data_IF_186919024605
#
_entry.id   IF_186919024605
#
_cell.length_a   1.000
_cell.length_b   1.000
_cell.length_c   1.000
_cell.angle_alpha   90.00
_cell.angle_beta   90.00
_cell.angle_gamma   90.00
#
_symmetry.space_group_name_H-M   'P 1'
#
loop_
_entity.id
_entity.type
_entity.pdbx_description
1 polymer ?
#
# COMPACT_ATOMS: atom_id res chain seq x y z
N UNK A 1 45.59 7.38 -38.12
CA UNK A 1 44.08 7.28 -37.58
C UNK A 1 43.40 5.75 -36.98
N UNK A 2 44.06 6.06 -35.63
CA UNK A 2 43.21 4.78 -34.35
C UNK A 2 41.99 4.98 -34.51
N UNK A 3 40.95 4.65 -35.00
CA UNK A 3 39.42 4.59 -34.26
C UNK A 3 39.22 3.98 -33.37
N UNK A 4 38.91 4.46 -32.02
CA UNK A 4 38.16 3.80 -30.76
C UNK A 4 36.91 3.77 -30.60
N UNK A 5 36.18 2.60 -30.74
CA UNK A 5 35.10 2.39 -30.31
C UNK A 5 34.48 2.30 -28.96
N UNK A 6 33.67 3.31 -28.66
CA UNK A 6 33.15 3.07 -26.85
C UNK A 6 32.04 2.07 -26.53
N UNK A 7 32.32 0.76 -26.50
CA UNK A 7 31.43 -0.12 -26.36
C UNK A 7 30.46 0.20 -24.66
N UNK A 8 29.09 0.96 -25.31
CA UNK A 8 28.19 1.05 -24.37
C UNK A 8 27.54 0.21 -23.28
N UNK A 9 27.70 -0.27 -22.83
CA UNK A 9 26.95 -1.56 -21.69
C UNK A 9 25.82 -0.66 -21.56
N UNK A 10 24.61 -1.69 -21.79
CA UNK A 10 23.63 -1.29 -21.30
C UNK A 10 23.05 -2.69 -20.00
N UNK A 11 23.07 -1.78 -18.92
CA UNK A 11 22.73 -2.26 -17.84
C UNK A 11 21.27 -2.47 -17.37
N UNK A 12 20.36 -3.75 -17.97
CA UNK A 12 19.10 -4.07 -17.61
C UNK A 12 18.76 -3.72 -16.31
N UNK A 13 17.87 -2.66 -15.83
CA UNK A 13 17.75 -3.24 -14.26
C UNK A 13 16.21 -3.71 -14.25
N UNK A 14 16.22 -5.40 -13.62
CA UNK A 14 15.36 -5.69 -13.74
C UNK A 14 14.26 -5.25 -12.23
N UNK A 15 13.50 -4.19 -12.20
CA UNK A 15 12.84 -4.14 -10.92
C UNK A 15 12.09 -5.49 -10.76
N UNK A 16 12.03 -6.56 -9.91
CA UNK A 16 11.24 -7.24 -9.01
C UNK A 16 10.05 -6.09 -8.34
N UNK A 17 9.10 -6.21 -8.73
CA UNK A 17 8.04 -5.63 -7.61
C UNK A 17 7.91 -6.40 -6.34
N UNK A 18 8.53 -5.84 -5.13
CA UNK A 18 8.42 -6.71 -4.21
C UNK A 18 7.16 -6.24 -3.88
N UNK A 19 6.60 -7.19 -4.14
CA UNK A 19 4.63 -7.49 -3.31
C UNK A 19 5.35 -7.56 -1.84
N UNK A 20 3.96 -7.07 -1.10
CA UNK A 20 4.09 -7.07 0.29
C UNK A 20 3.80 -8.15 1.06
N UNK A 21 4.39 -9.21 1.16
CA UNK A 21 3.41 -10.56 1.98
C UNK A 21 2.85 -10.44 2.88
N UNK A 22 1.76 -10.51 3.60
CA UNK A 22 1.13 -10.51 4.39
C UNK A 22 -0.76 -11.08 4.50
N UNK A 23 -0.67 -11.91 6.08
CA UNK A 23 -1.98 -12.30 6.09
C UNK A 23 -3.31 -11.91 5.56
N UNK A 24 -4.46 -12.61 5.37
CA UNK A 24 -4.51 -13.91 5.16
C UNK A 24 -3.72 -14.40 3.99
N UNK A 25 -3.68 -15.38 3.25
CA UNK A 25 -2.63 -15.69 2.30
C UNK A 25 -4.00 -16.71 1.34
N UNK A 26 -4.22 -16.30 0.50
CA UNK A 26 -5.58 -16.61 -0.41
C UNK A 26 -4.98 -17.01 -1.76
N UNK A 27 -3.81 -16.59 -2.12
CA UNK A 27 -3.28 -17.01 -3.64
C UNK A 27 -4.23 -16.28 -4.45
N UNK A 28 -5.09 -15.42 -4.27
CA UNK A 28 -6.22 -14.74 -4.91
C UNK A 28 -5.14 -13.62 -6.28
N UNK A 29 -4.21 -12.97 -6.40
CA UNK A 29 -3.36 -12.63 -6.80
C UNK A 29 -1.48 -13.45 -6.57
N UNK A 30 -0.65 -13.08 -8.01
CA UNK A 30 0.12 -13.62 -7.62
C UNK A 30 1.31 -12.78 -6.35
N UNK A 31 0.97 -12.97 -5.76
CA UNK A 31 2.01 -11.93 -4.40
C UNK A 31 2.01 -13.24 -3.42
N UNK A 32 1.46 -14.19 -3.40
CA UNK A 32 1.40 -14.80 -1.71
C UNK A 32 2.72 -16.01 -2.85
N UNK A 33 4.18 -15.91 -3.11
CA UNK A 33 4.64 -16.75 -3.49
C UNK A 33 5.79 -17.40 -2.67
N UNK A 34 5.50 -18.71 -2.27
CA UNK A 34 6.52 -19.42 -1.44
C UNK A 34 7.57 -19.64 -1.99
N UNK A 35 8.94 -19.90 -0.80
CA UNK A 35 10.22 -20.10 -1.99
C UNK A 35 10.44 -21.55 -1.44
N UNK A 36 10.52 -22.29 -2.26
CA UNK A 36 10.63 -23.99 -2.03
C UNK A 36 11.84 -24.32 -1.93
N UNK A 37 12.50 -25.40 -1.47
CA UNK A 37 13.75 -26.13 -1.30
C UNK A 37 13.66 -27.67 -1.09
N UNK A 38 15.14 -27.87 -1.34
CA UNK A 38 15.45 -29.61 -0.99
C UNK A 38 15.10 -29.86 -1.69
N UNK A 39 14.54 -29.64 -3.47
CA UNK A 39 13.90 -30.74 -4.57
C UNK A 39 12.33 -30.30 -4.52
N UNK A 40 11.76 -29.60 -3.54
CA UNK A 40 10.11 -29.05 -3.69
C UNK A 40 9.92 -27.69 -5.19
N UNK A 41 8.59 -27.82 -5.60
CA UNK A 41 8.72 -26.50 -6.43
C UNK A 41 7.26 -25.86 -5.69
N UNK A 42 7.33 -25.17 -5.80
CA UNK A 42 5.67 -24.07 -5.73
C UNK A 42 5.27 -23.19 -6.79
N UNK A 43 4.15 -23.48 -7.15
CA UNK A 43 3.56 -22.62 -8.47
C UNK A 43 2.04 -22.23 -8.07
N UNK A 44 1.01 -21.59 -9.23
CA UNK A 44 0.07 -21.61 -8.78
C UNK A 44 -1.17 -22.15 -9.44
N UNK A 45 -2.33 -22.43 -9.02
CA UNK A 45 -2.91 -24.14 -9.88
C UNK A 45 -4.10 -23.38 -9.77
N UNK A 46 -4.93 -23.93 -11.18
CA UNK A 46 -6.52 -23.75 -10.71
C UNK A 46 -6.94 -24.73 -9.59
N UNK A 47 -8.22 -24.18 -8.93
CA UNK A 47 -9.11 -25.09 -8.21
C UNK A 47 -9.68 -26.03 -8.87
N UNK A 48 -9.94 -27.32 -8.21
CA UNK A 48 -9.98 -28.33 -9.30
C UNK A 48 -11.70 -28.15 -9.13
N UNK A 49 -12.34 -28.07 -7.84
CA UNK A 49 -13.74 -27.58 -7.63
C UNK A 49 -14.02 -26.33 -7.77
N UNK A 50 -13.37 -24.98 -8.39
CA UNK A 50 -13.74 -23.71 -9.03
C UNK A 50 -12.52 -23.08 -9.80
N UNK A 51 -12.92 -23.18 -10.97
CA UNK A 51 -11.37 -22.93 -11.99
C UNK A 51 -11.11 -21.40 -12.06
N UNK A 52 -11.93 -20.31 -11.62
CA UNK A 52 -11.91 -18.90 -11.54
C UNK A 52 -11.16 -18.95 -9.81
N UNK A 53 -11.09 -19.42 -8.90
CA UNK A 53 -10.26 -19.55 -8.11
C UNK A 53 -8.58 -20.36 -8.08
N UNK A 54 -7.87 -19.31 -7.55
CA UNK A 54 -6.27 -19.64 -7.98
C UNK A 54 -5.59 -20.00 -6.84
N UNK A 55 -5.07 -21.27 -6.52
CA UNK A 55 -4.77 -21.82 -5.13
C UNK A 55 -2.56 -22.03 -5.54
N UNK A 56 -2.56 -22.38 -4.09
CA UNK A 56 -1.20 -22.42 -4.07
C UNK A 56 -0.79 -24.63 -4.23
N UNK A 57 -0.23 -24.26 -5.00
CA UNK A 57 0.46 -26.14 -5.71
C UNK A 57 2.03 -25.84 -4.82
N UNK A 58 1.75 -26.64 -3.95
CA UNK A 58 3.00 -27.26 -3.15
C UNK A 58 3.41 -28.63 -3.83
N UNK A 59 5.01 -28.47 -4.67
CA UNK A 59 5.14 -29.86 -5.17
C UNK A 59 6.26 -30.40 -4.72
N UNK A 60 6.18 -31.95 -3.66
CA UNK A 60 7.46 -32.60 -3.59
C UNK A 60 7.79 -33.03 -4.63
N UNK A 61 9.06 -33.72 -5.27
CA UNK A 61 10.21 -34.57 -5.87
C UNK A 61 10.76 -35.62 -5.04
N UNK A 62 9.94 -35.81 -3.85
CA UNK A 62 10.67 -36.61 -3.10
C UNK A 62 12.17 -37.16 -3.02
N UNK A 63 13.06 -36.28 -3.65
CA UNK A 63 14.46 -36.36 -3.66
C UNK A 63 14.82 -36.67 -1.96
N UNK A 64 14.43 -35.51 -1.27
CA UNK A 64 14.79 -35.48 0.03
C UNK A 64 13.96 -35.38 1.16
N UNK A 65 13.45 -35.95 2.56
CA UNK A 65 12.82 -35.90 3.36
C UNK A 65 12.58 -35.03 4.15
N UNK A 66 13.24 -34.06 3.87
CA UNK A 66 12.74 -32.63 4.41
C UNK A 66 12.87 -31.78 3.66
N UNK A 67 11.93 -31.67 2.48
CA UNK A 67 11.20 -30.84 1.02
C UNK A 67 10.49 -29.84 2.53
N UNK A 68 10.36 -28.55 1.50
CA UNK A 68 9.53 -27.90 2.09
C UNK A 68 9.60 -26.55 1.81
N UNK A 69 8.66 -25.80 2.37
CA UNK A 69 8.26 -23.97 1.72
C UNK A 69 8.25 -23.21 2.60
N UNK A 70 8.64 -21.88 2.47
CA UNK A 70 8.89 -20.91 3.28
C UNK A 70 8.41 -20.08 2.43
N UNK A 71 7.57 -18.80 3.31
CA UNK A 71 7.23 -17.53 3.49
C UNK A 71 7.55 -16.35 4.08
N UNK A 72 7.85 -15.18 3.78
CA UNK A 72 8.65 -14.39 4.73
C UNK A 72 7.31 -13.34 4.31
N UNK A 73 6.84 -13.07 5.82
CA UNK A 73 5.79 -11.89 5.94
C UNK A 73 6.52 -10.79 6.86
N UNK A 74 5.86 -9.62 6.16
CA UNK A 74 6.09 -8.00 6.26
C UNK A 74 5.55 -7.63 7.46
N UNK A 75 4.35 -8.53 7.61
CA UNK A 75 3.83 -8.04 9.29
C UNK A 75 3.53 -9.47 9.53
N UNK A 76 3.74 -9.65 10.76
CA UNK A 76 4.35 -10.99 11.33
C UNK A 76 3.38 -11.18 12.56
N UNK A 77 3.28 -13.13 12.35
CA UNK A 77 2.27 -13.93 13.10
C UNK A 77 2.28 -12.96 14.28
N UNK A 78 1.24 -12.74 14.66
CA UNK A 78 1.58 -12.16 16.39
C UNK A 78 0.85 -13.40 17.08
N UNK A 79 1.33 -14.63 17.85
CA UNK A 79 1.10 -15.46 18.38
C UNK A 79 0.07 -14.95 19.98
N UNK A 80 0.92 -13.58 20.54
CA UNK A 80 0.14 -12.87 21.67
C UNK A 80 -1.51 -12.27 20.90
N UNK A 81 -1.80 -12.35 19.96
CA UNK A 81 -3.33 -11.76 19.20
C UNK A 81 -4.04 -13.62 19.47
N UNK A 82 -3.33 -14.52 18.60
CA UNK A 82 -3.78 -15.53 18.04
C UNK A 82 -3.30 -16.61 17.68
N UNK A 83 -3.49 -17.59 18.69
CA UNK A 83 -2.29 -18.98 18.76
C UNK A 83 -2.86 -20.19 17.55
N UNK A 84 -3.93 -19.65 17.43
CA UNK A 84 -4.38 -20.65 15.61
C UNK A 84 -4.08 -20.16 14.24
N UNK A 85 -3.68 -20.97 13.53
CA UNK A 85 -3.58 -20.71 11.95
C UNK A 85 -4.55 -21.89 11.64
N UNK A 86 -5.34 -21.42 10.32
CA UNK A 86 -6.17 -22.43 9.97
C UNK A 86 -5.33 -22.07 8.10
N UNK A 87 -5.86 -23.18 7.79
CA UNK A 87 -5.64 -23.20 5.78
C UNK A 87 -6.67 -24.56 5.30
N UNK A 88 -6.92 -24.65 4.62
CA UNK A 88 -7.53 -25.35 3.33
C UNK A 88 -6.63 -25.94 2.71
N UNK A 89 -7.17 -27.80 2.85
CA UNK A 89 -5.99 -28.64 2.14
C UNK A 89 -6.51 -29.24 1.50
N UNK A 90 -6.05 -29.69 0.45
CA UNK A 90 -6.10 -30.59 -1.13
C UNK A 90 -5.27 -31.78 -1.48
N UNK A 91 -5.98 -32.96 -0.96
CA UNK A 91 -4.58 -34.09 -1.53
C UNK A 91 -4.99 -34.45 -2.61
N UNK A 92 -4.25 -35.06 -4.26
CA UNK A 92 -4.66 -35.93 -5.11
C UNK A 92 -4.96 -37.25 -4.51
N UNK A 93 -4.75 -37.98 -3.51
CA UNK A 93 -4.48 -39.28 -3.00
C UNK A 93 -5.79 -40.15 -2.04
N UNK A 94 -4.98 -40.80 -1.79
CA UNK A 94 -6.42 -41.41 -0.63
C UNK A 94 -5.85 -41.83 0.71
N UNK A 95 -4.63 -41.55 1.01
CA UNK A 95 -3.90 -41.32 2.00
C UNK A 95 -4.02 -39.88 2.91
N UNK A 96 -3.53 -40.34 4.52
CA UNK A 96 -3.43 -39.63 5.42
C UNK A 96 -2.19 -38.50 5.08
N UNK A 97 -1.58 -37.60 5.66
CA UNK A 97 -0.88 -36.91 5.16
C UNK A 97 -0.51 -35.73 6.44
N UNK A 98 1.08 -35.75 6.94
CA UNK A 98 1.08 -34.83 8.50
C UNK A 98 1.72 -33.90 7.47
N UNK A 99 0.95 -32.53 7.91
CA UNK A 99 1.40 -31.01 7.73
C UNK A 99 1.88 -30.69 8.64
N UNK A 100 3.55 -30.43 8.87
CA UNK A 100 4.17 -29.39 9.88
C UNK A 100 3.94 -27.82 9.53
N UNK A 101 3.25 -27.27 10.20
CA UNK A 101 4.27 -25.57 10.55
C UNK A 101 4.86 -25.33 11.45
N UNK A 102 5.86 -24.56 10.91
CA UNK A 102 6.92 -24.05 11.71
C UNK A 102 6.74 -22.30 11.45
N UNK A 103 6.65 -22.09 12.92
CA UNK A 103 7.09 -20.20 12.73
C UNK A 103 8.59 -19.78 13.04
N UNK A 104 9.06 -18.27 12.25
CA UNK A 104 10.33 -18.88 12.77
C UNK A 104 11.13 -17.06 12.36
N UNK A 105 11.97 -16.71 12.52
CA UNK A 105 12.63 -15.42 12.48
C UNK A 105 11.81 -14.32 13.61
N UNK A 106 11.44 -14.92 14.77
CA UNK A 106 10.71 -13.88 15.25
C UNK A 106 11.57 -13.46 16.47
N UNK A 107 11.58 -13.03 17.23
CA UNK A 107 12.43 -12.74 18.66
C UNK A 107 12.15 -13.94 19.53
N UNK A 108 11.29 -14.73 19.60
CA UNK A 108 11.55 -16.24 20.47
C UNK A 108 11.83 -16.86 19.91
N UNK A 109 12.16 -18.03 20.27
CA UNK A 109 12.94 -19.35 19.32
C UNK A 109 11.72 -19.57 18.68
N UNK A 110 12.03 -20.58 17.32
CA UNK A 110 11.25 -21.06 16.42
C UNK A 110 10.19 -22.27 16.97
N UNK A 111 9.05 -22.43 17.02
CA UNK A 111 7.95 -23.29 16.98
C UNK A 111 7.71 -23.61 16.35
N UNK A 112 7.03 -25.02 16.61
CA UNK A 112 6.46 -26.03 14.96
C UNK A 112 5.20 -26.66 16.34
N UNK A 113 3.84 -27.05 14.84
CA UNK A 113 2.85 -28.15 15.63
C UNK A 113 2.95 -28.90 13.83
N UNK A 114 2.33 -30.05 14.35
CA UNK A 114 2.26 -30.87 13.68
C UNK A 114 1.11 -31.27 13.71
N UNK A 115 0.09 -31.50 12.13
CA UNK A 115 -1.48 -31.95 12.55
C UNK A 115 -1.17 -33.14 11.30
N UNK A 116 -1.79 -34.20 11.59
CA UNK A 116 -2.31 -35.28 10.91
C UNK A 116 -3.65 -34.55 10.11
N UNK A 117 -3.83 -34.82 8.72
CA UNK A 117 -5.17 -34.40 7.79
C UNK A 117 -5.53 -35.97 7.58
N UNK A 118 -6.54 -36.44 8.19
CA UNK A 118 -7.32 -37.57 7.02
C UNK A 118 -7.64 -37.31 5.62
N UNK A 119 -7.48 -38.24 4.51
CA UNK A 119 -8.23 -38.27 3.63
C UNK A 119 -10.01 -38.01 3.55
N UNK A 120 -9.74 -36.93 2.55
CA UNK A 120 -11.29 -36.84 2.22
C UNK A 120 -11.40 -36.60 0.85
N UNK A 121 -12.36 -36.76 0.42
CA UNK A 121 -12.61 -36.83 -1.49
C UNK A 121 -13.00 -35.02 -1.43
N UNK A 122 -11.79 -34.31 -1.99
CA UNK A 122 -11.65 -32.86 -2.21
C UNK A 122 -11.22 -31.98 -1.53
N UNK A 123 -11.26 -30.97 -0.81
CA UNK A 123 -11.10 -29.71 -0.16
C UNK A 123 -11.33 -30.39 1.73
N UNK A 124 -10.65 -29.96 2.22
CA UNK A 124 -10.22 -30.04 3.92
C UNK A 124 -10.46 -28.67 4.32
N UNK A 125 -11.16 -28.33 4.42
CA UNK A 125 -11.26 -26.74 5.00
C UNK A 125 -11.18 -26.60 6.67
N UNK A 126 -10.59 -25.38 6.85
CA UNK A 126 -10.66 -25.09 8.46
C UNK A 126 -9.60 -25.85 9.03
N UNK A 127 -8.70 -26.51 8.70
CA UNK A 127 -7.84 -27.02 9.01
C UNK A 127 -6.75 -26.24 10.30
N UNK A 128 -7.41 -26.61 11.54
CA UNK A 128 -6.47 -25.88 12.17
C UNK A 128 -5.75 -26.17 13.56
N UNK A 129 -4.46 -25.56 12.76
CA UNK A 129 -2.96 -26.12 13.67
C UNK A 129 -2.45 -24.66 15.23
N UNK A 130 -3.43 -25.38 16.49
CA UNK A 130 -3.00 -24.58 17.83
C UNK A 130 -1.81 -24.58 18.18
N UNK A 131 -1.57 -23.50 18.09
CA UNK A 131 0.47 -23.59 19.19
C UNK A 131 0.47 -23.21 20.38
N UNK A 132 -0.66 -23.50 21.02
CA UNK A 132 -1.07 -23.89 22.10
C UNK A 132 -0.46 -25.04 22.56
N UNK A 133 -0.57 -26.04 21.60
CA UNK A 133 0.55 -27.23 21.47
C UNK A 133 1.76 -27.25 20.67
N UNK A 134 2.16 -26.61 20.61
CA UNK A 134 3.66 -26.55 19.98
C UNK A 134 4.52 -26.85 20.65
N UNK A 135 5.92 -27.09 20.18
CA UNK A 135 7.15 -27.84 20.78
C UNK A 135 8.27 -26.86 20.05
N UNK A 136 9.44 -26.60 20.14
CA UNK A 136 10.30 -26.23 20.05
C UNK A 136 10.46 -26.54 18.26
N UNK A 137 11.63 -25.67 17.82
CA UNK A 137 11.52 -26.51 16.01
C UNK A 137 13.00 -27.05 15.74
N UNK A 138 13.95 -26.39 17.54
CA UNK A 138 15.61 -27.24 17.46
C UNK A 138 15.14 -28.65 17.90
N UNK A 139 14.41 -29.30 18.11
CA UNK A 139 14.30 -30.97 18.76
C UNK A 139 12.93 -31.33 18.10
N UNK A 140 12.07 -30.53 17.69
CA UNK A 140 10.90 -30.84 17.42
C UNK A 140 10.03 -31.79 18.42
N UNK A 141 10.02 -31.78 19.88
CA UNK A 141 9.93 -32.81 20.94
C UNK A 141 9.57 -31.66 22.36
N UNK A 142 10.37 -30.60 22.52
CA UNK A 142 9.93 -29.92 23.61
C UNK A 142 8.61 -28.82 23.63
N UNK A 143 7.87 -29.12 24.39
CA UNK A 143 6.69 -28.43 24.80
C UNK A 143 6.66 -26.90 24.73
N UNK A 144 6.22 -26.22 24.46
CA UNK A 144 6.29 -24.32 24.55
C UNK A 144 5.35 -23.89 24.58
N UNK A 145 5.12 -22.86 25.65
CA UNK A 145 4.14 -22.23 25.55
C UNK A 145 4.41 -20.88 24.45
N UNK A 146 4.36 -21.16 23.62
CA UNK A 146 4.76 -19.99 21.92
C UNK A 146 3.60 -18.52 22.21
N UNK A 147 4.46 -17.54 22.23
CA UNK A 147 3.78 -16.14 22.26
C UNK A 147 4.93 -15.33 21.71
N UNK A 148 4.58 -14.42 21.05
CA UNK A 148 5.44 -12.96 20.32
C UNK A 148 5.07 -13.15 18.85
N UNK A 149 5.83 -12.86 18.08
CA UNK A 149 5.93 -12.51 16.66
C UNK A 149 7.03 -13.61 15.80
N UNK A 150 6.34 -13.97 14.97
CA UNK A 150 7.30 -14.57 13.60
C UNK A 150 6.89 -14.18 12.26
N UNK A 151 8.16 -14.29 11.80
CA UNK A 151 8.24 -13.21 10.46
C UNK A 151 8.15 -14.38 9.16
N UNK A 152 8.30 -15.72 9.59
CA UNK A 152 7.91 -16.37 8.43
C UNK A 152 6.94 -17.97 8.66
N UNK A 153 6.29 -18.09 7.73
CA UNK A 153 5.54 -19.00 7.98
C UNK A 153 6.27 -20.51 7.02
N UNK A 154 6.79 -21.49 7.47
CA UNK A 154 7.26 -22.60 6.72
C UNK A 154 6.43 -24.07 6.81
N UNK A 155 6.06 -24.21 5.97
CA UNK A 155 5.25 -25.44 5.77
C UNK A 155 6.08 -27.08 5.34
N UNK A 156 5.42 -28.07 6.12
CA UNK A 156 6.48 -29.65 5.31
C UNK A 156 5.05 -30.36 5.16
N UNK A 157 5.15 -30.82 4.02
CA UNK A 157 3.86 -32.20 3.94
C UNK A 157 4.68 -33.50 4.17
N UNK A 158 4.28 -34.32 5.02
CA UNK A 158 4.92 -35.07 5.06
C UNK A 158 6.25 -35.61 5.59
N UNK A 159 7.00 -34.25 6.28
CA UNK A 159 8.04 -34.05 6.49
C UNK A 159 8.46 -35.13 6.87
N UNK A 160 10.23 -35.34 6.88
CA UNK A 160 10.47 -36.85 7.46
C UNK A 160 10.76 -37.98 6.58
N UNK A 161 9.74 -38.41 5.05
CA UNK A 161 9.57 -38.77 4.36
C UNK A 161 9.95 -38.53 2.87
N UNK A 162 10.73 -39.21 2.47
CA UNK A 162 10.84 -39.43 0.74
C UNK A 162 9.71 -39.23 0.05
N UNK A 163 8.89 -38.82 0.01
CA UNK A 163 7.56 -39.01 -0.63
C UNK A 163 7.87 -37.56 -2.20
N UNK A 164 6.70 -38.16 -3.26
CA UNK A 164 6.74 -37.67 -4.34
C UNK A 164 5.48 -36.80 -4.07
N UNK A 165 4.83 -35.95 -4.56
CA UNK A 165 3.23 -35.62 -4.18
C UNK A 165 3.16 -34.57 -4.63
N UNK A 166 2.36 -33.63 -5.35
CA UNK A 166 1.19 -32.30 -5.34
C UNK A 166 0.31 -32.15 -4.54
N UNK A 167 0.22 -31.04 -3.55
CA UNK A 167 -0.77 -30.89 -2.88
C UNK A 167 -1.44 -29.33 -2.59
N UNK A 168 -2.23 -29.44 -2.60
CA UNK A 168 -3.02 -27.63 -2.62
C UNK A 168 -2.96 -27.66 -1.08
N UNK A 169 -2.68 -25.85 -1.59
CA UNK A 169 -3.16 -25.31 0.21
C UNK A 169 -3.49 -24.01 -0.68
N UNK A 170 -4.77 -23.66 0.17
CA UNK A 170 -5.85 -22.47 0.41
C UNK A 170 -5.90 -21.60 1.55
N UNK A 171 -6.56 -20.10 1.01
CA UNK A 171 -6.83 -19.46 2.40
C UNK A 171 -6.20 -19.95 3.95
N UNK A 172 -4.90 -19.36 3.64
CA UNK A 172 -4.08 -19.80 4.93
C UNK A 172 -4.53 -17.99 6.27
N UNK A 173 -4.95 -18.75 6.81
CA UNK A 173 -5.22 -17.32 7.68
C UNK A 173 -4.80 -17.67 9.49
N UNK A 174 -4.44 -16.60 9.94
CA UNK A 174 -3.82 -16.24 11.64
C UNK A 174 -5.00 -15.75 11.72
N UNK A 175 -6.00 -15.00 11.58
CA UNK A 175 -7.34 -14.49 12.48
C UNK A 175 -7.35 -12.81 12.63
N UNK A 176 -6.01 -12.38 11.63
CA UNK A 176 -5.79 -11.18 11.22
C UNK A 176 -6.76 -10.66 10.32
N UNK A 177 -7.49 -9.60 9.91
CA UNK A 177 -8.05 -9.10 8.78
C UNK A 177 -6.92 -8.61 7.46
N UNK A 178 -7.30 -9.17 6.33
CA UNK A 178 -6.51 -8.67 4.76
C UNK A 178 -6.03 -7.46 5.32
N UNK A 179 -5.21 -6.62 5.63
CA UNK A 179 -4.27 -5.33 5.96
C UNK A 179 -4.65 -4.78 4.39
N UNK A 180 -5.81 -3.92 3.72
CA UNK A 180 -5.56 -3.29 2.35
C UNK A 180 -3.86 -2.72 2.73
N UNK A 181 -3.57 -2.80 1.74
CA UNK A 181 -1.88 -1.85 1.62
C UNK A 181 -2.33 -0.55 1.93
N UNK A 182 -3.62 0.38 1.11
CA UNK A 182 -3.94 1.26 1.19
C UNK A 182 -4.84 1.62 2.66
N UNK A 183 -4.95 0.43 3.32
CA UNK A 183 -6.04 0.42 4.56
C UNK A 183 -5.73 2.06 5.59
N UNK A 184 -6.27 2.89 5.64
CA UNK A 184 -6.29 4.07 6.18
C UNK A 184 -6.56 3.20 7.74
N UNK A 185 -5.31 2.98 8.44
CA UNK A 185 -5.15 2.41 10.05
C UNK A 185 -6.02 3.15 11.31
N UNK A 186 -6.85 4.76 10.66
CA UNK A 186 -7.86 5.59 11.42
C UNK A 186 -8.97 5.26 10.44
N UNK A 187 -10.24 4.83 10.48
CA UNK A 187 -11.59 5.59 10.28
C UNK A 187 -11.58 6.80 10.52
N UNK A 188 -11.64 7.80 10.18
CA UNK A 188 -12.17 8.94 9.89
C UNK A 188 -13.44 9.17 9.86
N UNK A 189 -14.44 8.93 11.03
CA UNK A 189 -15.80 9.08 10.38
C UNK A 189 -16.52 10.24 11.35
N UNK A 190 -15.84 11.37 11.67
CA UNK A 190 -16.45 12.69 11.81
C UNK A 190 -16.04 13.97 10.60
N UNK A 191 -17.13 14.39 9.89
CA UNK A 191 -16.60 15.28 9.34
C UNK A 191 -16.71 16.65 9.96
N UNK A 192 -15.25 17.24 9.64
CA UNK A 192 -15.07 18.41 10.27
C UNK A 192 -14.87 19.59 9.25
N UNK A 193 -15.13 19.04 8.44
CA UNK A 193 -15.42 20.61 7.26
C UNK A 193 -15.07 19.73 5.72
N UNK A 194 -16.54 20.98 4.97
CA UNK A 194 -16.35 20.40 3.66
C UNK A 194 -16.45 21.67 2.72
N UNK A 195 -17.06 21.27 1.36
CA UNK A 195 -17.21 22.29 0.27
C UNK A 195 -17.83 22.01 -0.97
N UNK A 196 -18.89 21.06 -0.71
CA UNK A 196 -19.97 20.59 -1.87
C UNK A 196 -19.94 21.68 -3.16
N UNK A 197 -19.69 23.00 -2.67
CA UNK A 197 -20.28 24.09 -4.32
C UNK A 197 -21.10 23.52 -4.82
N UNK A 198 -21.91 23.70 -3.84
CA UNK A 198 -23.46 23.88 -4.35
C UNK A 198 -24.72 24.69 -4.65
N UNK A 199 -23.09 26.00 -4.76
CA UNK A 199 -23.74 28.03 -4.55
C UNK A 199 -23.01 28.13 -5.66
N UNK A 200 -23.46 27.99 -7.22
CA UNK A 200 -23.38 28.45 -8.84
C UNK A 200 -22.76 30.13 -8.53
N UNK A 201 -21.42 30.72 -9.01
CA UNK A 201 -20.81 31.77 -9.39
C UNK A 201 -19.56 32.31 -8.56
N UNK A 202 -19.44 32.72 -7.17
CA UNK A 202 -17.97 33.42 -7.02
C UNK A 202 -17.59 32.05 -5.54
N UNK A 203 -16.77 31.50 -5.65
CA UNK A 203 -15.70 31.07 -4.65
C UNK A 203 -16.91 31.45 -3.13
N UNK A 204 -17.24 30.43 -2.25
CA UNK A 204 -17.40 30.95 -1.00
C UNK A 204 -15.90 31.59 0.07
N UNK A 205 -16.22 33.07 -0.18
CA UNK A 205 -15.04 33.76 0.45
C UNK A 205 -15.15 33.18 2.00
N UNK A 206 -16.23 32.24 2.70
CA UNK A 206 -15.97 32.34 4.09
C UNK A 206 -15.24 31.11 4.68
N UNK A 207 -15.08 30.34 3.08
CA UNK A 207 -14.47 28.77 2.88
C UNK A 207 -13.17 28.87 2.78
N UNK A 208 -12.66 29.89 1.46
CA UNK A 208 -11.74 30.33 0.83
C UNK A 208 -10.76 31.05 0.66
N UNK A 209 -9.90 31.10 0.69
CA UNK A 209 -8.97 32.81 0.13
C UNK A 209 -7.94 32.43 -0.93
N UNK A 210 -7.95 33.79 -1.97
CA UNK A 210 -7.84 34.09 -3.01
C UNK A 210 -6.32 34.69 -2.92
N UNK A 211 -5.30 33.51 -2.96
CA UNK A 211 -3.68 33.90 -3.00
C UNK A 211 -2.89 34.62 -4.13
N UNK A 212 -3.51 36.11 -4.20
CA UNK A 212 -3.16 36.83 -5.50
C UNK A 212 -1.97 37.44 -5.07
N UNK A 213 -1.38 37.83 -3.93
CA UNK A 213 -0.08 38.35 -3.92
C UNK A 213 1.13 37.64 -3.92
N UNK A 214 2.21 37.85 -5.11
CA UNK A 214 2.83 37.03 -5.11
C UNK A 214 4.06 37.08 -4.43
N UNK A 215 4.90 35.39 -4.45
CA UNK A 215 5.42 35.32 -3.08
C UNK A 215 6.86 35.36 -3.23
N UNK A 216 7.49 35.76 -4.31
CA UNK A 216 8.57 36.19 -4.28
C UNK A 216 8.94 38.06 -5.21
N UNK A 217 8.68 39.18 -4.26
CA UNK A 217 8.13 40.55 -5.12
C UNK A 217 9.23 40.47 -6.41
N UNK A 218 8.63 41.08 -7.23
CA UNK A 218 9.50 41.14 -8.64
C UNK A 218 10.17 39.98 -9.62
N UNK A 219 9.35 38.64 -9.16
CA UNK A 219 9.80 37.48 -9.62
C UNK A 219 8.27 36.93 -9.84
N UNK A 220 7.63 36.68 -8.98
CA UNK A 220 6.04 36.27 -9.04
C UNK A 220 6.63 34.87 -8.52
N UNK A 221 5.75 33.70 -8.85
CA UNK A 221 5.94 32.42 -8.04
C UNK A 221 6.99 31.79 -8.04
N UNK A 222 7.23 30.65 -7.03
CA UNK A 222 8.62 29.96 -7.15
C UNK A 222 8.22 29.10 -8.20
N UNK A 223 9.10 28.43 -8.76
CA UNK A 223 9.54 27.16 -9.48
C UNK A 223 9.44 27.65 -11.29
N UNK A 224 9.72 28.43 -11.25
CA UNK A 224 9.55 29.21 -12.75
C UNK A 224 8.08 29.46 -13.28
N UNK A 225 7.30 29.58 -12.46
CA UNK A 225 5.61 29.82 -12.79
C UNK A 225 5.63 30.85 -14.13
N UNK A 226 4.92 31.10 -14.70
CA UNK A 226 4.50 31.57 -15.45
C UNK A 226 3.23 32.58 -15.55
N UNK A 227 1.83 32.35 -14.23
CA UNK A 227 1.09 32.85 -14.50
C UNK A 227 0.77 33.64 -13.18
N UNK A 228 0.02 34.93 -13.24
CA UNK A 228 -0.57 35.52 -12.28
C UNK A 228 -1.59 34.79 -11.47
N UNK A 229 -1.37 34.75 -10.29
CA UNK A 229 -3.29 34.45 -9.83
C UNK A 229 -4.19 35.35 -9.63
N UNK A 230 -5.19 34.64 -9.78
CA UNK A 230 -6.58 36.13 -9.19
C UNK A 230 -7.98 35.83 -8.91
N UNK A 231 -8.49 36.75 -8.37
CA UNK A 231 -9.55 36.56 -7.99
C UNK A 231 -11.07 36.64 -8.64
N UNK A 232 -10.55 36.62 -9.91
CA UNK A 232 -11.47 37.01 -10.57
C UNK A 232 -12.22 35.32 -11.19
N UNK A 233 -13.57 36.20 -11.44
CA UNK A 233 -14.63 35.12 -11.85
C UNK A 233 -14.02 34.29 -13.34
N UNK A 234 -13.44 34.76 -13.94
CA UNK A 234 -12.34 34.15 -14.97
C UNK A 234 -11.91 33.05 -14.74
N UNK A 235 -11.24 33.14 -13.46
CA UNK A 235 -9.95 32.17 -13.05
C UNK A 235 -10.88 31.20 -12.09
N UNK A 236 -11.46 31.46 -11.00
CA UNK A 236 -12.43 30.42 -10.00
C UNK A 236 -13.84 30.52 -10.03
N UNK A 237 -14.64 29.63 -10.45
CA UNK A 237 -15.94 30.28 -9.96
C UNK A 237 -16.59 28.71 -9.97
N UNK A 238 -17.83 28.64 -9.54
CA UNK A 238 -18.88 27.44 -9.01
C UNK A 238 -19.86 27.50 -10.04
N UNK A 239 -19.97 26.61 -11.03
CA UNK A 239 -20.91 26.41 -12.04
C UNK A 239 -22.23 25.94 -11.66
N UNK A 240 -22.89 25.71 -12.60
CA UNK A 240 -24.26 25.61 -12.90
C UNK A 240 -24.58 23.78 -11.85
N UNK A 241 -23.83 22.75 -12.09
CA UNK A 241 -23.54 21.75 -12.27
C UNK A 241 -22.35 21.22 -11.03
N UNK A 242 -22.97 22.28 -9.64
CA UNK A 242 -21.66 22.40 -8.73
C UNK A 242 -20.47 21.56 -8.54
N UNK A 243 -19.91 22.02 -9.52
CA UNK A 243 -18.52 21.99 -9.18
C UNK A 243 -17.38 23.05 -9.39
N UNK A 244 -16.80 23.06 -8.73
CA UNK A 244 -15.23 24.30 -8.98
C UNK A 244 -14.63 24.04 -9.73
N UNK A 245 -14.36 25.25 -10.70
CA UNK A 245 -13.67 25.30 -11.96
C UNK A 245 -12.51 26.26 -11.33
N UNK A 246 -11.08 25.78 -11.64
CA UNK A 246 -10.23 26.52 -11.59
C UNK A 246 -9.55 26.75 -12.93
N UNK A 247 -9.31 27.55 -13.98
CA UNK A 247 -9.07 27.77 -14.95
C UNK A 247 -7.66 28.98 -15.49
N UNK A 248 -6.89 28.16 -15.55
CA UNK A 248 -5.31 28.72 -16.02
C UNK A 248 -6.13 29.39 -17.88
N UNK A 249 -5.46 30.66 -17.61
CA UNK A 249 -6.20 31.69 -18.94
C UNK A 249 -4.80 31.74 -19.83
N UNK A 250 -4.54 31.64 -20.99
CA UNK A 250 -3.92 32.41 -21.82
C UNK A 250 -3.72 33.89 -21.54
N UNK A 251 -4.04 34.78 -21.04
CA UNK A 251 -4.07 36.26 -21.59
C UNK A 251 -2.42 37.44 -20.56
N UNK A 252 -2.69 38.70 -21.35
CA UNK A 252 -1.25 39.23 -20.59
C UNK A 252 -2.03 39.82 -19.51
N UNK A 253 -1.39 39.42 -18.43
CA UNK A 253 -1.61 40.54 -17.46
C UNK A 253 -0.74 41.14 -16.59
N UNK A 254 -0.94 42.34 -15.79
CA UNK A 254 0.33 43.06 -15.02
C UNK A 254 -0.61 43.30 -13.92
N UNK A 255 0.22 42.84 -12.79
CA UNK A 255 0.09 43.49 -11.44
C UNK A 255 0.83 43.25 -10.40
N UNK A 256 1.44 44.05 -9.20
CA UNK A 256 2.59 44.19 -8.53
C UNK A 256 3.45 44.13 -9.74
N UNK A 257 3.71 45.19 -10.27
CA UNK A 257 4.30 45.44 -11.23
C UNK A 257 5.17 44.35 -12.10
N UNK A 258 4.21 43.31 -12.45
CA UNK A 258 5.21 41.97 -13.20
C UNK A 258 3.98 41.92 -14.23
N UNK A 259 4.25 41.68 -15.56
CA UNK A 259 3.37 41.37 -16.20
C UNK A 259 4.13 39.41 -16.67
N UNK A 260 2.83 38.75 -16.87
CA UNK A 260 2.31 37.31 -16.95
C UNK A 260 1.34 36.99 -17.92
N UNK A 261 2.25 36.49 -19.09
CA UNK A 261 1.05 35.90 -20.33
C UNK A 261 0.23 34.86 -19.95
N UNK A 262 -0.08 34.54 -18.32
CA UNK A 262 -0.97 33.72 -17.88
C UNK A 262 -1.72 33.95 -16.80
N UNK A 263 -3.07 33.43 -16.27
CA UNK A 263 -3.58 34.01 -15.19
C UNK A 263 -4.01 32.39 -14.63
N UNK A 264 -4.55 32.18 -13.47
CA UNK A 264 -5.51 31.30 -12.89
C UNK A 264 -5.88 31.53 -11.60
N UNK A 265 -6.03 30.48 -10.57
CA UNK A 265 -6.41 31.07 -9.38
C UNK A 265 -5.75 29.79 -8.27
N UNK A 266 -5.33 30.46 -7.53
CA UNK A 266 -4.81 30.19 -5.83
C UNK A 266 -5.44 30.11 -5.09
N UNK A 267 -6.24 28.89 -4.53
CA UNK A 267 -7.28 28.87 -3.10
C UNK A 267 -6.76 28.28 -1.95
N UNK A 268 -6.49 28.41 -0.57
CA UNK A 268 -6.82 28.26 0.54
C UNK A 268 -7.47 28.26 1.32
N UNK A 269 -7.67 27.09 1.95
CA UNK A 269 -8.97 27.25 3.19
C UNK A 269 -8.71 28.19 4.27
N UNK A 270 -9.62 28.64 4.39
CA UNK A 270 -10.27 29.30 6.05
C UNK A 270 -9.78 28.11 6.72
N UNK A 271 -9.51 26.94 6.55
CA UNK A 271 -9.73 25.55 8.05
C UNK A 271 -7.98 25.36 7.60
N UNK A 272 -7.64 24.84 8.60
CA UNK A 272 -6.83 24.26 9.09
C UNK A 272 -6.72 22.98 10.32
N UNK A 273 -6.04 22.08 9.78
CA UNK A 273 -6.56 20.97 10.96
C UNK A 273 -5.25 20.36 11.50
N UNK A 274 -5.61 19.32 12.22
CA UNK A 274 -3.74 18.08 12.58
C UNK A 274 -4.42 17.46 12.69
N UNK A 275 -3.84 16.14 11.97
CA UNK A 275 -4.72 14.93 11.53
C UNK A 275 -5.85 14.88 11.22
N UNK A 276 -6.09 13.71 10.11
CA UNK A 276 -7.35 13.54 9.65
C UNK A 276 -7.28 13.26 8.51
N UNK A 277 -8.62 12.65 7.31
CA UNK A 277 -8.27 12.42 6.06
C UNK A 277 -9.15 13.77 5.16
N UNK A 278 -8.61 13.49 3.76
CA UNK A 278 -8.76 14.69 3.10
C UNK A 278 -9.73 13.97 1.46
N UNK A 279 -10.65 13.99 1.18
CA UNK A 279 -10.85 12.94 0.21
C UNK A 279 -11.24 15.03 -0.55
N UNK A 280 -10.72 14.86 -2.23
CA UNK A 280 -10.97 15.59 -3.10
C UNK A 280 -11.57 15.10 -4.65
N UNK A 281 -12.44 15.43 -4.79
CA UNK A 281 -13.07 14.46 -5.82
C UNK A 281 -12.70 15.53 -6.97
N UNK A 282 -12.06 15.29 -8.16
CA UNK A 282 -11.55 16.63 -8.84
C UNK A 282 -11.04 15.92 -10.82
N UNK A 283 -11.46 16.44 -11.55
CA UNK A 283 -10.81 16.11 -12.83
C UNK A 283 -10.01 17.08 -13.24
N UNK A 284 -8.84 16.66 -13.66
CA UNK A 284 -7.57 17.59 -14.28
C UNK A 284 -7.27 18.16 -15.73
N UNK A 285 -6.91 19.32 -15.86
CA UNK A 285 -6.59 19.62 -17.22
C UNK A 285 -5.36 18.60 -17.97
N UNK A 286 -5.98 18.34 -19.16
CA UNK A 286 -5.45 17.65 -20.26
C UNK A 286 -3.68 18.56 -21.04
N UNK A 287 -4.13 19.56 -20.93
CA UNK A 287 -3.15 20.62 -21.64
C UNK A 287 -1.76 20.83 -21.49
N UNK A 288 -0.86 21.22 -22.36
CA UNK A 288 0.46 20.54 -21.93
C UNK A 288 1.29 22.23 -21.24
N UNK A 289 1.73 22.20 -20.26
CA UNK A 289 2.10 23.20 -19.28
C UNK A 289 1.16 23.48 -18.22
N UNK A 290 -0.05 22.84 -18.16
CA UNK A 290 -0.43 23.31 -17.10
C UNK A 290 -0.35 22.09 -15.76
N UNK A 291 -0.15 23.06 -14.59
CA UNK A 291 0.39 21.65 -13.28
C UNK A 291 -0.87 22.16 -12.17
N UNK A 292 -1.74 21.35 -12.80
CA UNK A 292 -2.82 21.24 -11.56
C UNK A 292 -2.37 20.56 -9.78
N UNK A 293 -2.18 21.36 -8.82
CA UNK A 293 -2.18 21.06 -7.63
C UNK A 293 -3.26 20.48 -6.53
N UNK A 294 -2.93 19.50 -5.55
CA UNK A 294 -4.15 19.66 -4.35
C UNK A 294 -2.95 19.57 -3.52
N UNK A 295 -2.88 20.19 -2.40
CA UNK A 295 -1.32 20.08 -1.42
C UNK A 295 -1.46 20.87 -0.10
N UNK A 296 -1.11 20.63 0.88
CA UNK A 296 -1.00 21.01 2.05
C UNK A 296 -0.07 21.53 2.28
N UNK A 297 0.16 22.95 3.18
CA UNK A 297 1.38 23.77 3.83
C UNK A 297 1.01 23.92 5.79
N UNK A 298 1.88 23.43 6.31
CA UNK A 298 2.09 24.13 7.79
C UNK A 298 1.01 25.46 8.26
N UNK A 299 0.14 25.74 8.97
CA UNK A 299 -0.50 26.77 8.88
C UNK A 299 0.61 27.78 9.60
N UNK A 300 1.77 27.61 10.51
CA UNK A 300 2.62 28.16 10.59
C UNK A 300 3.67 28.74 9.78
N UNK A 301 3.30 28.37 8.08
CA UNK A 301 4.13 29.18 6.92
C UNK A 301 4.06 30.50 6.96
N UNK A 302 5.42 30.95 6.59
CA UNK A 302 5.51 32.59 6.79
C UNK A 302 5.34 32.47 5.02
N UNK A 303 4.61 32.68 4.30
CA UNK A 303 4.70 32.87 2.42
C UNK A 303 3.80 34.32 2.71
N UNK A 304 3.76 34.83 1.87
CA UNK A 304 2.99 36.67 1.45
C UNK A 304 2.29 35.95 0.58
N UNK A 305 1.23 36.72 1.84
CA UNK A 305 -0.14 36.41 0.56
C UNK A 305 -1.19 35.24 1.15
N UNK A 306 -0.44 33.97 1.77
CA UNK A 306 -1.11 32.95 2.11
C UNK A 306 -2.18 33.43 3.67
N UNK A 307 -3.31 32.83 3.85
CA UNK A 307 -3.91 33.27 4.50
C UNK A 307 -4.18 33.43 6.15
N UNK A 308 -2.94 32.52 6.64
CA UNK A 308 -3.04 32.52 8.04
C UNK A 308 -1.20 33.34 8.50
N UNK A 309 -0.70 33.58 7.13
CA UNK A 309 0.51 33.87 7.58
C UNK A 309 0.45 35.30 8.39
N UNK A 310 -0.36 35.97 8.37
CA UNK A 310 -0.31 37.19 9.36
C UNK A 310 -0.61 37.19 10.56
N UNK A 311 -1.02 35.98 11.18
CA UNK A 311 -1.05 35.50 12.59
C UNK A 311 -0.29 34.04 12.79
N UNK A 312 0.38 33.70 11.70
CA UNK A 312 0.47 32.10 12.48
C UNK A 312 2.11 32.11 11.47
N UNK A 313 2.73 32.73 10.62
CA UNK A 313 3.40 32.71 10.13
C UNK A 313 4.48 32.85 10.70
N UNK A 314 5.93 31.88 10.83
CA UNK A 314 7.26 31.97 11.88
C UNK A 314 8.13 30.86 10.89
N UNK A 315 7.59 29.84 10.12
CA UNK A 315 8.90 29.01 10.08
C UNK A 315 8.49 29.30 8.01
N UNK A 316 9.69 29.42 7.68
CA UNK A 316 9.32 28.85 5.78
C UNK A 316 9.95 27.99 5.39
N UNK A 317 9.31 27.81 3.91
CA UNK A 317 9.36 26.58 3.67
C UNK A 317 10.96 26.23 3.43
N UNK A 318 11.10 24.76 3.88
CA UNK A 318 10.55 23.59 3.69
C UNK A 318 9.88 23.44 5.05
N UNK A 319 10.58 24.06 6.16
CA UNK A 319 10.74 23.42 7.26
C UNK A 319 9.26 23.02 7.81
N UNK A 320 8.17 24.68 6.98
CA UNK A 320 6.88 24.24 8.03
C UNK A 320 5.95 23.02 7.52
N UNK A 321 6.75 22.13 6.52
CA UNK A 321 6.25 20.91 5.68
C UNK A 321 5.28 21.40 4.73
N UNK A 322 5.62 19.83 3.66
CA UNK A 322 4.86 19.84 2.53
C UNK A 322 4.23 18.62 2.51
N UNK A 323 2.92 18.72 1.88
CA UNK A 323 2.41 17.54 1.58
C UNK A 323 1.80 17.79 0.09
N UNK A 324 2.27 17.22 -1.30
CA UNK A 324 1.35 17.18 -2.78
C UNK A 324 0.24 15.96 -2.28
N UNK A 325 -0.86 15.87 -2.51
CA UNK A 325 -2.03 15.25 -2.65
C UNK A 325 -2.67 14.66 -3.85
N UNK A 326 -1.99 15.57 -4.89
CA UNK A 326 -2.32 14.88 -6.20
C UNK A 326 -1.11 16.38 -7.18
#
# INVERSE_FOLDING_TARGET
MKFYYLLLCLSLFFSTSIYSQVMPLDFSDSSDEFIPFAGSEFTFFEDPDDNENIVGNFFNDGSEPWQGFYIDLDNPIDLDFQNTISLSFYGFDSETHTILLKLENGENPDVQVALDIPYSAGWTDNVIFDFSDAVLSSDGTTPVNATGNYNRLTIFIDGGFSLSGSFLIDNIEDGSSPSDPNEVDVEYNYLVWEDNFETPGVVNSLKWHHQTQVIIPGVGWANGEEQHYTNRIDNSFVDNSGYLNIVAKKETFTDQNLTKNYTSARLNSKFAFTYGRVDVRAKLPIDIGTWPAIWMLGKNINENGAYWDPVFGTTNWPACGEIDIM
#
